data_IF_818340034903
#
_entry.id   IF_818340034903
#
_cell.length_a   1.000
_cell.length_b   1.000
_cell.length_c   1.000
_cell.angle_alpha   90.00
_cell.angle_beta   90.00
_cell.angle_gamma   90.00
#
_symmetry.space_group_name_H-M   'P 1'
#
loop_
_entity.id
_entity.type
_entity.pdbx_description
1 polymer ?
#
# COMPACT_ATOMS: atom_id res chain seq x y z
N UNK A 1 6.82 4.47 21.13
CA UNK A 1 6.20 4.75 18.82
C UNK A 1 7.63 6.14 19.21
N UNK A 2 7.93 5.24 17.95
CA UNK A 2 9.11 6.09 17.29
C UNK A 2 8.58 7.59 16.30
N UNK A 3 8.88 8.34 16.43
CA UNK A 3 8.71 9.72 15.46
C UNK A 3 10.01 10.59 15.04
N UNK A 4 10.06 10.54 14.02
CA UNK A 4 10.70 11.27 13.06
C UNK A 4 11.15 12.81 14.13
N UNK A 5 11.97 13.04 14.66
CA UNK A 5 11.62 14.37 15.17
C UNK A 5 11.14 15.78 14.01
N UNK A 6 10.56 16.78 14.61
CA UNK A 6 10.20 18.00 13.89
C UNK A 6 10.19 18.71 14.37
N UNK A 7 10.07 20.23 14.09
CA UNK A 7 9.80 21.57 15.04
C UNK A 7 8.61 21.76 14.47
N UNK A 8 7.25 22.11 15.54
CA UNK A 8 6.31 22.81 15.01
C UNK A 8 6.53 24.15 14.71
N UNK A 9 5.62 25.11 14.34
CA UNK A 9 5.56 26.18 13.65
C UNK A 9 5.56 26.75 15.19
N UNK A 10 5.02 26.46 16.11
CA UNK A 10 4.79 27.19 17.16
C UNK A 10 6.24 26.90 17.94
N UNK A 11 7.41 26.00 17.55
CA UNK A 11 8.88 25.90 18.09
C UNK A 11 9.23 24.81 18.72
N UNK A 12 7.96 23.92 19.45
CA UNK A 12 7.88 22.86 19.80
C UNK A 12 7.84 21.79 19.51
N UNK A 13 8.80 20.75 19.65
CA UNK A 13 9.13 19.24 19.21
C UNK A 13 7.92 18.48 18.86
N UNK A 14 7.27 18.03 17.99
CA UNK A 14 6.44 17.29 17.62
C UNK A 14 6.52 15.84 18.76
N UNK A 15 7.48 15.35 19.40
CA UNK A 15 7.65 14.03 20.05
C UNK A 15 6.78 14.90 21.51
N UNK A 16 7.26 15.99 22.24
CA UNK A 16 7.17 16.25 23.37
C UNK A 16 5.25 17.07 23.08
N UNK A 17 4.86 17.47 22.24
CA UNK A 17 3.60 17.73 21.76
C UNK A 17 2.81 16.52 22.04
N UNK A 18 2.85 15.14 21.35
CA UNK A 18 2.52 14.45 21.16
C UNK A 18 2.02 13.89 22.77
N UNK A 19 3.54 13.67 23.41
CA UNK A 19 3.01 12.79 24.78
C UNK A 19 2.24 13.77 25.69
N UNK A 20 2.54 15.25 25.73
CA UNK A 20 1.91 16.46 26.50
C UNK A 20 -0.07 16.30 26.08
N UNK A 21 0.02 16.12 24.43
CA UNK A 21 -1.61 16.10 24.45
C UNK A 21 -2.06 15.36 24.19
N UNK A 22 -1.59 13.67 24.35
CA UNK A 22 -1.52 12.51 23.59
C UNK A 22 -2.50 12.40 22.09
N UNK A 23 -1.86 13.62 21.22
CA UNK A 23 -1.89 13.60 20.14
C UNK A 23 -1.42 13.51 18.51
N UNK A 24 -1.15 13.43 17.73
CA UNK A 24 -0.80 13.86 16.65
C UNK A 24 -1.10 15.19 15.84
N UNK A 25 -0.87 15.90 16.31
CA UNK A 25 -1.78 17.30 15.72
C UNK A 25 -1.54 17.68 14.22
N UNK A 26 0.20 17.26 13.80
CA UNK A 26 0.57 17.12 12.50
C UNK A 26 -0.16 16.33 11.41
N UNK A 27 -0.12 15.15 11.78
CA UNK A 27 -0.49 13.74 11.14
C UNK A 27 -1.76 13.03 11.51
N UNK A 28 -2.89 13.35 12.58
CA UNK A 28 -3.80 12.41 12.67
C UNK A 28 -4.61 13.74 13.56
N UNK A 29 -4.94 15.32 13.25
CA UNK A 29 -5.19 16.27 14.30
C UNK A 29 -7.21 15.61 14.33
N UNK A 30 -7.27 16.14 16.03
CA UNK A 30 -8.33 16.10 16.36
C UNK A 30 -8.62 14.58 16.97
N UNK A 31 -7.36 13.69 16.87
CA UNK A 31 -7.70 12.58 17.54
C UNK A 31 -6.79 12.05 18.74
N UNK A 32 -7.46 11.51 19.67
CA UNK A 32 -6.92 10.97 20.78
C UNK A 32 -6.40 10.00 21.04
N UNK A 33 -5.11 9.82 21.00
CA UNK A 33 -4.48 8.71 21.13
C UNK A 33 -4.56 8.11 22.57
N UNK A 34 -4.03 6.88 22.79
CA UNK A 34 -4.10 5.86 24.14
C UNK A 34 -3.29 7.01 25.18
N UNK A 35 -3.41 6.74 26.39
CA UNK A 35 -2.78 7.69 27.44
C UNK A 35 -1.33 6.75 27.96
N UNK A 36 -1.46 5.16 27.34
CA UNK A 36 -0.59 4.82 27.10
C UNK A 36 0.84 4.53 26.03
N UNK A 37 0.49 5.57 24.73
CA UNK A 37 1.32 5.85 23.74
C UNK A 37 2.43 6.92 24.04
N UNK A 38 3.64 6.53 24.13
CA UNK A 38 4.60 7.06 24.45
C UNK A 38 5.56 7.66 23.01
N UNK A 39 5.84 8.79 22.23
CA UNK A 39 6.50 9.31 21.55
C UNK A 39 7.93 9.41 22.26
N UNK A 40 8.63 8.79 20.86
CA UNK A 40 10.18 8.44 21.35
C UNK A 40 11.02 8.78 20.05
N UNK A 41 11.60 10.42 19.84
CA UNK A 41 12.49 10.74 18.82
C UNK A 41 13.93 10.22 18.75
N UNK A 42 13.95 8.72 19.28
CA UNK A 42 15.19 8.26 19.66
C UNK A 42 14.96 6.84 19.24
N UNK A 43 15.45 6.46 17.76
CA UNK A 43 14.34 5.30 16.94
C UNK A 43 15.88 3.83 18.13
N UNK A 44 16.31 4.17 18.57
CA UNK A 44 17.31 2.55 19.24
C UNK A 44 16.62 2.54 20.77
N UNK A 45 15.89 3.52 21.80
CA UNK A 45 15.88 3.50 22.74
C UNK A 45 13.95 3.40 22.41
N UNK A 46 13.91 3.32 21.22
CA UNK A 46 12.01 3.02 20.96
C UNK A 46 12.06 1.17 21.00
N UNK A 47 13.63 0.82 20.56
CA UNK A 47 13.06 -0.55 19.63
C UNK A 47 13.47 -1.64 21.33
N UNK A 48 14.55 -0.87 21.95
CA UNK A 48 15.16 -1.18 23.10
C UNK A 48 14.84 -2.53 23.28
N UNK A 49 13.39 -2.39 23.74
CA UNK A 49 13.37 -3.92 24.52
C UNK A 49 11.81 -4.27 24.44
N UNK A 50 11.76 -4.02 22.82
CA UNK A 50 10.38 -4.14 22.24
C UNK A 50 10.31 -5.85 21.72
N UNK A 51 9.33 -6.49 21.86
CA UNK A 51 8.70 -8.23 21.73
C UNK A 51 8.35 -7.94 20.49
N UNK A 52 7.76 -7.27 20.00
CA UNK A 52 6.35 -6.50 18.71
C UNK A 52 6.55 -5.00 18.12
N UNK A 53 7.39 -5.12 16.80
CA UNK A 53 7.94 -3.88 16.12
C UNK A 53 6.48 -3.74 14.83
N UNK A 54 6.02 -2.48 14.95
CA UNK A 54 4.86 -2.42 14.09
C UNK A 54 5.92 -1.09 13.19
N UNK A 55 5.98 -1.91 11.95
CA UNK A 55 6.47 -1.03 10.22
C UNK A 55 5.03 -0.17 9.94
N UNK A 56 5.53 1.27 10.29
CA UNK A 56 3.92 1.79 9.25
C UNK A 56 4.72 3.12 9.18
N UNK A 57 6.09 3.34 8.30
CA UNK A 57 6.70 4.36 7.77
C UNK A 57 6.50 4.44 5.90
N UNK A 58 6.85 5.36 5.17
CA UNK A 58 6.79 5.49 4.07
C UNK A 58 8.08 4.70 3.39
N UNK A 59 7.60 4.11 2.67
CA UNK A 59 8.22 2.60 2.20
C UNK A 59 9.76 3.07 1.69
N UNK A 60 9.88 4.18 1.23
CA UNK A 60 11.33 5.07 1.18
C UNK A 60 12.61 4.96 2.43
N UNK A 61 12.00 4.80 3.61
CA UNK A 61 12.47 5.41 4.99
C UNK A 61 12.98 3.84 5.43
N UNK A 62 12.16 2.62 5.14
CA UNK A 62 12.64 1.22 5.47
C UNK A 62 13.72 0.98 5.21
N UNK A 63 14.66 0.81 4.23
CA UNK A 63 15.79 0.38 4.43
C UNK A 63 17.00 1.09 5.52
N UNK A 64 17.03 2.71 5.43
CA UNK A 64 17.26 3.53 6.25
C UNK A 64 17.15 2.84 7.72
N UNK A 65 15.81 2.71 8.17
CA UNK A 65 15.44 2.64 9.49
C UNK A 65 16.17 0.80 9.87
N UNK A 66 15.78 -0.05 9.06
CA UNK A 66 16.23 -1.55 9.25
C UNK A 66 17.84 -1.44 9.38
N UNK A 67 18.56 -0.79 7.79
CA UNK A 67 19.97 -0.38 8.66
C UNK A 67 20.59 -0.14 10.34
N UNK A 68 20.07 0.80 10.25
CA UNK A 68 19.99 1.60 12.14
C UNK A 68 19.55 0.14 13.02
N UNK A 69 18.97 -0.32 12.51
CA UNK A 69 18.35 -1.41 13.63
C UNK A 69 19.10 -2.83 14.03
N UNK A 70 20.00 -2.84 12.76
CA UNK A 70 21.01 -4.19 12.58
C UNK A 70 21.85 -4.53 14.13
N UNK A 71 21.83 -5.56 14.30
CA UNK A 71 22.28 -5.33 15.74
C UNK A 71 21.55 -5.04 17.49
N UNK A 72 20.60 -4.63 17.12
CA UNK A 72 19.79 -3.45 18.46
C UNK A 72 18.06 -4.03 18.84
N UNK A 73 18.31 -5.04 18.08
CA UNK A 73 16.90 -5.99 18.48
C UNK A 73 17.25 -7.14 19.62
N UNK A 74 16.20 -7.23 20.42
CA UNK A 74 15.74 -8.72 21.61
C UNK A 74 15.96 -9.50 20.37
N UNK A 75 16.41 -11.00 20.59
CA UNK A 75 16.19 -12.31 20.43
C UNK A 75 14.78 -12.54 20.62
N UNK A 76 13.97 -12.91 19.29
CA UNK A 76 13.02 -13.59 18.93
C UNK A 76 12.05 -12.48 18.97
N UNK A 77 12.45 -11.10 18.77
CA UNK A 77 10.94 -9.81 18.55
C UNK A 77 10.06 -10.37 16.85
N UNK A 78 9.28 -10.08 16.72
CA UNK A 78 8.35 -10.11 15.84
C UNK A 78 8.26 -8.95 14.92
N UNK A 79 8.40 -8.71 13.88
CA UNK A 79 7.66 -7.81 13.22
C UNK A 79 6.51 -7.90 12.21
N UNK A 80 6.02 -6.29 12.00
CA UNK A 80 4.65 -6.74 11.11
C UNK A 80 4.91 -5.32 10.22
N UNK A 81 4.32 -5.62 9.20
CA UNK A 81 4.39 -4.89 8.17
C UNK A 81 3.47 -3.80 7.69
N UNK A 82 2.82 -2.89 7.76
CA UNK A 82 1.58 -1.68 7.80
C UNK A 82 1.95 -0.98 6.20
N UNK A 83 3.51 -1.41 5.44
CA UNK A 83 3.54 -0.58 4.34
C UNK A 83 2.73 -0.78 2.93
N UNK A 84 2.19 -0.16 2.53
CA UNK A 84 1.66 0.08 1.30
C UNK A 84 2.42 0.55 0.00
N UNK A 85 2.84 -0.13 -0.73
CA UNK A 85 3.46 0.21 -1.97
C UNK A 85 4.81 -0.66 -1.54
N UNK A 86 5.32 -0.98 -3.09
CA UNK A 86 6.72 -1.57 -2.88
C UNK A 86 7.55 -1.30 -4.18
N UNK A 87 8.77 -1.61 -4.39
CA UNK A 87 9.92 -0.88 -5.78
C UNK A 87 9.71 -2.59 -6.27
N UNK A 88 9.21 -2.25 -7.49
CA UNK A 88 9.67 -3.77 -8.28
C UNK A 88 10.49 -3.65 -9.34
N UNK A 89 11.41 -4.54 -9.31
CA UNK A 89 12.77 -4.50 -10.10
C UNK A 89 12.53 -5.97 -11.35
N UNK A 90 13.48 -5.51 -12.29
CA UNK A 90 13.22 -6.72 -13.09
C UNK A 90 13.58 -7.76 -12.62
N UNK A 91 14.39 -8.37 -11.66
CA UNK A 91 14.94 -9.92 -10.77
C UNK A 91 13.62 -9.85 -10.19
N UNK A 92 12.82 -9.01 -9.23
CA UNK A 92 11.56 -9.42 -9.11
C UNK A 92 10.82 -8.04 -7.88
N UNK A 93 9.91 -8.31 -7.49
CA UNK A 93 9.10 -7.64 -6.28
C UNK A 93 10.49 -7.26 -4.44
N UNK A 94 10.59 -6.20 -4.76
CA UNK A 94 11.17 -5.92 -3.48
C UNK A 94 10.25 -6.36 -2.38
N UNK A 95 9.90 -7.17 -1.69
CA UNK A 95 9.15 -7.71 -0.95
C UNK A 95 9.19 -6.63 0.51
N UNK A 96 8.44 -5.34 1.20
CA UNK A 96 8.89 -4.66 1.91
C UNK A 96 8.91 -5.64 3.27
N UNK A 97 8.26 -6.31 3.17
CA UNK A 97 8.39 -7.61 4.62
C UNK A 97 10.00 -8.46 4.48
N UNK A 98 9.94 -8.74 3.30
CA UNK A 98 11.61 -9.44 2.82
C UNK A 98 12.48 -8.68 2.98
N UNK A 99 12.58 -7.41 2.86
CA UNK A 99 13.25 -6.56 3.18
C UNK A 99 14.15 -6.29 4.43
N UNK A 100 12.67 -6.31 5.26
CA UNK A 100 12.56 -6.21 6.76
C UNK A 100 12.85 -7.61 7.58
N UNK A 101 12.86 -8.44 6.72
CA UNK A 101 13.42 -9.92 7.48
C UNK A 101 14.81 -10.60 7.06
N UNK A 102 14.81 -10.13 5.74
CA UNK A 102 16.14 -10.26 5.42
C UNK A 102 17.16 -9.37 5.77
N UNK A 103 17.27 -8.45 6.16
CA UNK A 103 17.79 -7.13 7.17
C UNK A 103 18.29 -7.12 8.60
N UNK A 104 17.14 -7.81 9.07
CA UNK A 104 16.96 -7.71 10.74
C UNK A 104 17.32 -8.96 11.13
N UNK A 105 17.04 -9.89 10.48
CA UNK A 105 17.23 -11.36 10.59
C UNK A 105 15.76 -11.93 11.57
N UNK A 106 14.97 -11.27 10.92
CA UNK A 106 13.11 -11.12 12.22
C UNK A 106 12.11 -12.33 11.14
N UNK A 107 11.05 -12.56 12.02
CA UNK A 107 9.84 -12.85 11.19
C UNK A 107 9.21 -11.69 11.16
N UNK A 108 8.59 -11.26 9.72
CA UNK A 108 7.72 -10.28 9.49
C UNK A 108 6.46 -10.87 8.61
N UNK A 109 5.84 -10.20 9.82
CA UNK A 109 3.88 -10.39 8.78
C UNK A 109 3.85 -9.18 8.20
N UNK A 110 2.63 -9.21 7.45
CA UNK A 110 2.31 -7.87 6.96
C UNK A 110 0.73 -7.77 7.49
N UNK A 111 -0.20 -6.06 7.01
CA UNK A 111 -1.43 -6.18 7.73
C UNK A 111 -1.79 -5.52 6.20
N UNK A 112 -2.65 -5.72 5.36
CA UNK A 112 -3.23 -4.86 4.08
C UNK A 112 -4.46 -4.94 4.01
N UNK A 113 -5.47 -4.20 4.14
CA UNK A 113 -7.10 -3.80 3.64
C UNK A 113 -7.61 -2.59 3.33
N UNK A 114 -8.58 -2.62 3.46
CA UNK A 114 -9.29 -1.26 2.81
C UNK A 114 -9.01 -0.44 3.84
N UNK A 115 -8.30 0.08 4.39
CA UNK A 115 -8.47 0.89 5.88
C UNK A 115 -7.83 1.99 5.49
N UNK A 116 -8.69 3.27 5.48
CA UNK A 116 -8.72 4.68 5.50
C UNK A 116 -8.11 5.18 6.81
N UNK A 117 -6.78 5.85 7.31
CA UNK A 117 -6.49 5.68 8.34
C UNK A 117 -7.78 6.70 9.04
N UNK A 118 -7.69 7.72 8.53
CA UNK A 118 -8.68 8.83 9.29
C UNK A 118 -10.34 8.29 9.70
N UNK A 119 -10.71 7.27 8.38
CA UNK A 119 -11.76 6.24 9.21
C UNK A 119 -12.02 5.74 10.77
N UNK A 120 -10.59 4.67 10.69
CA UNK A 120 -10.50 4.15 11.07
C UNK A 120 -10.22 4.43 13.00
N UNK A 121 -9.51 5.98 12.67
CA UNK A 121 -9.18 6.96 13.85
C UNK A 121 -10.79 7.22 14.53
N UNK A 122 -11.48 7.24 14.02
CA UNK A 122 -12.82 7.41 14.45
C UNK A 122 -14.05 6.92 14.37
N UNK A 123 -12.84 5.21 14.60
CA UNK A 123 -14.00 4.23 15.15
C UNK A 123 -15.34 3.40 13.80
N UNK A 124 -15.15 4.06 12.61
CA UNK A 124 -15.52 3.50 11.69
C UNK A 124 -15.51 1.90 11.24
N UNK A 125 -16.49 1.02 11.29
CA UNK A 125 -16.22 -0.19 11.03
C UNK A 125 -15.65 -0.42 9.68
N UNK A 126 -14.12 -1.08 9.69
CA UNK A 126 -13.00 -1.71 8.76
C UNK A 126 -13.09 -3.00 9.13
N UNK A 127 -12.04 -3.69 8.14
CA UNK A 127 -12.06 -5.23 7.92
C UNK A 127 -10.27 -4.90 7.23
N UNK A 128 -9.72 -5.80 7.96
CA UNK A 128 -8.10 -6.17 7.28
C UNK A 128 -7.26 -7.26 7.23
N UNK A 129 -6.49 -7.65 6.53
CA UNK A 129 -5.91 -8.78 6.60
C UNK A 129 -4.43 -8.61 6.99
N UNK A 130 -4.23 -10.01 7.92
CA UNK A 130 -3.00 -10.48 8.27
C UNK A 130 -1.91 -11.85 6.76
N UNK A 131 -0.90 -10.99 6.45
CA UNK A 131 -0.34 -12.03 5.74
C UNK A 131 0.87 -12.51 6.56
N UNK A 132 1.18 -13.89 6.55
CA UNK A 132 2.07 -14.97 7.26
C UNK A 132 2.70 -15.84 5.82
N UNK A 133 3.63 -16.21 6.76
CA UNK A 133 4.53 -17.68 5.97
C UNK A 133 4.48 -18.34 6.68
N UNK A 134 5.09 -18.97 8.15
CA UNK A 134 4.51 -20.08 8.53
C UNK A 134 4.45 -20.17 9.94
N UNK A 135 4.53 -18.75 10.65
CA UNK A 135 4.13 -18.77 12.03
C UNK A 135 3.31 -18.38 12.18
N UNK A 136 1.43 -19.34 12.59
CA UNK A 136 0.38 -18.94 12.83
C UNK A 136 0.15 -18.18 13.50
N UNK A 137 1.30 -18.49 14.97
CA UNK A 137 1.00 -18.37 16.26
C UNK A 137 1.43 -16.68 16.17
N UNK A 138 2.32 -16.62 15.49
CA UNK A 138 2.30 -14.90 15.50
C UNK A 138 1.63 -13.91 14.90
N UNK A 139 1.13 -14.76 13.78
CA UNK A 139 -0.01 -13.47 12.84
C UNK A 139 -1.10 -13.76 13.98
N UNK A 140 -1.85 -14.88 14.49
CA UNK A 140 -2.69 -14.63 15.96
C UNK A 140 -2.44 -13.95 16.83
N UNK A 141 -1.43 -13.73 17.40
CA UNK A 141 -0.93 -12.64 18.71
C UNK A 141 -1.37 -11.18 17.61
N UNK A 142 -0.65 -11.01 16.51
CA UNK A 142 -0.80 -9.66 15.65
C UNK A 142 -2.48 -9.34 15.68
N UNK A 143 -3.09 -10.52 15.21
CA UNK A 143 -5.11 -10.50 14.97
C UNK A 143 -5.17 -10.01 16.40
N UNK A 144 -4.86 -10.68 17.14
CA UNK A 144 -5.48 -10.03 18.72
C UNK A 144 -4.98 -8.83 18.95
N UNK A 145 -3.43 -8.21 19.11
CA UNK A 145 -3.30 -7.01 19.32
C UNK A 145 -4.12 -6.08 17.93
N UNK A 146 -4.48 -6.23 17.26
CA UNK A 146 -4.93 -5.23 15.79
C UNK A 146 -6.59 -4.93 15.96
N UNK A 147 -7.46 -6.53 16.64
CA UNK A 147 -8.89 -6.57 16.75
C UNK A 147 -9.33 -5.82 17.57
N UNK A 148 -10.22 -4.56 16.81
CA UNK A 148 -11.50 -3.99 17.93
C UNK A 148 -12.76 -4.39 17.40
N UNK A 149 -13.80 -3.70 18.40
CA UNK A 149 -15.25 -3.94 17.19
C UNK A 149 -15.63 -3.13 16.08
N UNK A 150 -14.58 -2.35 15.80
CA UNK A 150 -14.62 -1.41 14.76
C UNK A 150 -13.88 -1.84 13.33
N UNK A 151 -12.33 -2.85 14.33
CA UNK A 151 -11.47 -3.13 13.19
C UNK A 151 -11.43 -4.56 13.12
N UNK A 152 -11.86 -5.40 12.34
CA UNK A 152 -12.10 -6.78 12.41
C UNK A 152 -10.72 -7.14 11.55
N UNK A 153 -9.57 -8.23 12.04
CA UNK A 153 -8.49 -8.68 11.22
C UNK A 153 -8.65 -10.29 10.85
N UNK A 154 -8.32 -10.49 9.94
CA UNK A 154 -8.34 -12.16 9.75
C UNK A 154 -7.15 -12.43 9.39
N UNK A 155 -6.68 -13.38 9.59
CA UNK A 155 -5.50 -14.03 8.90
C UNK A 155 -4.90 -15.11 8.14
N UNK A 156 -4.09 -14.76 7.22
CA UNK A 156 -4.24 -16.11 5.71
C UNK A 156 -2.33 -16.07 5.78
N UNK A 157 -2.29 -17.07 5.32
CA UNK A 157 -0.48 -17.77 5.01
C UNK A 157 -0.54 -18.19 3.77
N UNK A 158 -0.78 -16.21 2.98
CA UNK A 158 -0.34 -15.91 1.84
C UNK A 158 0.62 -14.65 1.87
N UNK A 159 1.40 -14.48 2.87
CA UNK A 159 2.33 -12.89 2.60
C UNK A 159 2.86 -12.58 1.26
N UNK A 160 2.91 -12.85 0.03
CA UNK A 160 3.42 -12.81 -0.54
C UNK A 160 2.13 -12.00 -1.87
N UNK A 161 0.90 -12.75 -1.53
CA UNK A 161 -0.72 -12.38 -2.16
C UNK A 161 -0.65 -11.13 -1.39
N UNK A 162 -0.91 -10.87 0.26
CA UNK A 162 -1.61 -10.01 0.46
C UNK A 162 -0.79 -8.84 0.64
N UNK A 163 0.53 -8.50 0.13
CA UNK A 163 1.19 -7.36 0.22
C UNK A 163 1.08 -6.93 -1.41
N UNK A 164 1.20 -7.91 -2.00
CA UNK A 164 1.29 -7.80 -3.33
C UNK A 164 -0.16 -6.68 -4.35
N UNK A 165 -0.93 -7.42 -3.54
CA UNK A 165 -2.66 -6.62 -3.47
C UNK A 165 -2.47 -5.02 -3.40
N UNK A 166 -1.89 -4.95 -1.57
CA UNK A 166 -1.98 -3.50 -1.73
C UNK A 166 -0.96 -2.60 -2.67
N UNK A 167 0.06 -3.10 -3.30
CA UNK A 167 0.82 -2.80 -4.25
C UNK A 167 -0.07 -2.61 -5.36
N UNK A 168 -0.46 -3.33 -6.14
CA UNK A 168 -0.90 -3.52 -7.35
C UNK A 168 -2.09 -2.56 -7.53
N UNK A 169 -3.38 -3.10 -6.81
CA UNK A 169 -4.06 -2.59 -6.82
C UNK A 169 -4.21 -0.71 -7.39
N UNK A 170 -3.30 0.12 -7.20
CA UNK A 170 -3.16 1.18 -7.08
C UNK A 170 -3.28 1.32 -8.84
N UNK A 171 -2.59 0.57 -9.91
CA UNK A 171 -2.31 0.61 -10.98
C UNK A 171 -4.09 0.86 -11.66
N UNK A 172 -4.53 -0.57 -10.87
CA UNK A 172 -6.34 -0.61 -11.24
C UNK A 172 -7.15 0.45 -10.59
N UNK A 173 -6.28 1.40 -10.05
CA UNK A 173 -6.96 2.60 -9.22
C UNK A 173 -7.01 3.77 -10.58
N UNK A 174 -5.86 3.75 -11.22
CA UNK A 174 -5.82 4.72 -12.09
C UNK A 174 -6.53 4.52 -13.50
N UNK A 175 -6.35 2.73 -13.71
CA UNK A 175 -7.15 2.52 -15.20
C UNK A 175 -8.98 3.07 -13.87
N UNK A 176 -9.77 3.01 -13.39
CA UNK A 176 -10.94 3.20 -12.85
C UNK A 176 -11.18 4.87 -12.74
N UNK A 177 -10.09 5.91 -12.62
CA UNK A 177 -9.74 7.21 -13.01
C UNK A 177 -10.12 7.66 -13.68
N UNK A 178 -9.12 6.87 -14.98
CA UNK A 178 -9.76 7.15 -16.38
C UNK A 178 -10.83 7.02 -16.64
N UNK A 179 -11.62 5.91 -16.71
CA UNK A 179 -12.64 5.50 -16.88
C UNK A 179 -14.08 6.79 -16.47
N UNK A 180 -13.77 7.32 -15.35
CA UNK A 180 -14.37 8.25 -14.67
C UNK A 180 -13.78 9.77 -15.18
N UNK A 181 -13.21 10.31 -16.03
CA UNK A 181 -12.63 11.27 -16.57
C UNK A 181 -12.87 11.18 -17.75
N UNK A 182 -13.18 9.94 -18.06
CA UNK A 182 -14.01 10.00 -19.69
C UNK A 182 -15.81 9.89 -19.55
N UNK A 183 -15.80 9.60 -18.63
CA UNK A 183 -17.65 9.64 -18.43
C UNK A 183 -18.12 8.36 -18.95
N UNK A 184 -17.33 7.40 -19.13
CA UNK A 184 -17.91 6.14 -19.23
C UNK A 184 -19.00 4.66 -18.69
N UNK A 185 -19.36 5.80 -17.50
CA UNK A 185 -20.04 5.14 -16.55
C UNK A 185 -19.48 3.62 -15.88
N UNK A 186 -20.63 3.69 -15.13
CA UNK A 186 -20.20 2.62 -13.61
C UNK A 186 -20.13 1.16 -14.08
N UNK A 187 -20.40 0.53 -15.24
CA UNK A 187 -20.53 -0.57 -16.44
C UNK A 187 -19.36 -1.38 -16.81
N UNK A 188 -18.71 0.01 -17.34
CA UNK A 188 -17.43 0.50 -18.20
C UNK A 188 -16.29 -0.26 -16.67
N UNK A 189 -16.61 0.96 -15.45
CA UNK A 189 -15.54 1.04 -14.23
C UNK A 189 -15.54 -0.45 -13.72
N UNK A 190 -16.79 -1.37 -13.71
CA UNK A 190 -16.80 -2.26 -13.03
C UNK A 190 -16.21 -3.26 -13.58
N UNK A 191 -15.91 -3.14 -14.86
CA UNK A 191 -15.51 -4.09 -16.05
C UNK A 191 -14.34 -3.85 -15.68
N UNK A 192 -13.38 -2.96 -15.72
CA UNK A 192 -11.76 -2.61 -15.56
C UNK A 192 -11.54 -2.88 -13.94
N UNK A 193 -11.97 -2.82 -13.26
CA UNK A 193 -12.14 -3.16 -11.72
C UNK A 193 -11.52 -4.87 -11.61
N UNK A 194 -12.71 -5.70 -12.59
CA UNK A 194 -12.89 -7.06 -12.37
C UNK A 194 -11.42 -7.35 -13.38
N UNK A 195 -11.20 -7.10 -14.33
CA UNK A 195 -10.15 -6.93 -14.99
C UNK A 195 -8.86 -7.08 -14.51
N UNK A 196 -8.87 -5.67 -13.89
CA UNK A 196 -7.62 -5.30 -13.10
C UNK A 196 -7.41 -6.39 -11.93
N UNK A 197 -8.52 -6.64 -10.86
CA UNK A 197 -8.14 -8.12 -10.17
C UNK A 197 -7.97 -9.24 -10.53
N UNK A 198 -8.18 -9.97 -11.67
CA UNK A 198 -7.80 -10.68 -12.38
C UNK A 198 -6.39 -10.59 -12.80
N UNK A 199 -6.01 -9.42 -13.46
CA UNK A 199 -4.42 -9.46 -13.77
C UNK A 199 -3.69 -9.25 -12.56
N UNK A 200 -3.94 -8.93 -11.35
CA UNK A 200 -3.46 -8.52 -9.79
C UNK A 200 -3.26 -10.15 -9.34
N UNK A 201 -4.33 -11.08 -9.81
CA UNK A 201 -4.19 -12.22 -9.24
C UNK A 201 -3.42 -12.93 -9.99
N UNK A 202 -3.03 -13.01 -11.38
CA UNK A 202 -2.09 -13.66 -12.43
C UNK A 202 -1.23 -13.23 -12.04
N UNK A 203 -0.95 -12.19 -11.95
CA UNK A 203 0.89 -11.30 -12.05
C UNK A 203 1.37 -11.40 -11.00
N UNK A 204 0.60 -12.14 -9.20
CA UNK A 204 1.16 -12.44 -8.09
C UNK A 204 1.46 -13.78 -8.21
N UNK A 205 0.63 -14.78 -8.89
CA UNK A 205 1.08 -16.52 -9.11
C UNK A 205 2.31 -16.60 -10.09
N UNK A 206 2.56 -15.32 -11.11
CA UNK A 206 3.64 -15.65 -11.82
C UNK A 206 4.85 -15.15 -11.41
N UNK A 207 4.56 -14.62 -10.39
CA UNK A 207 5.65 -13.86 -9.37
C UNK A 207 6.13 -15.11 -8.34
N UNK A 208 5.01 -15.33 -7.63
CA UNK A 208 5.35 -16.22 -7.11
C UNK A 208 4.50 -17.45 -6.67
N UNK A 209 4.72 -19.09 -6.53
CA UNK A 209 3.83 -19.74 -6.25
C UNK A 209 3.30 -20.24 -5.52
N UNK A 210 3.94 -19.68 -4.10
CA UNK A 210 3.05 -19.50 -2.87
C UNK A 210 1.46 -19.07 -2.84
N UNK A 211 1.29 -18.20 -4.23
CA UNK A 211 0.08 -16.89 -4.32
C UNK A 211 -1.61 -17.83 -4.23
N UNK A 212 -2.41 -17.30 -3.06
CA UNK A 212 -3.46 -18.14 -3.34
C UNK A 212 -4.30 -17.36 -3.80
N UNK A 213 -5.68 -18.40 -4.26
CA UNK A 213 -6.70 -17.51 -5.08
C UNK A 213 -7.94 -17.12 -4.23
N UNK A 214 -7.67 -17.66 -2.54
CA UNK A 214 -8.19 -16.88 -2.13
C UNK A 214 -8.31 -15.79 -1.34
N UNK A 215 -6.99 -15.20 -1.27
CA UNK A 215 -6.33 -14.23 -0.89
C UNK A 215 -7.01 -12.71 -1.27
N UNK A 216 -7.35 -12.74 -2.88
CA UNK A 216 -7.87 -11.94 -3.46
C UNK A 216 -9.25 -11.26 -3.23
N UNK A 217 -10.05 -12.71 -2.60
CA UNK A 217 -11.04 -12.19 -2.02
C UNK A 217 -11.22 -11.71 -0.63
N UNK A 218 -10.18 -11.52 0.34
CA UNK A 218 -9.80 -10.94 1.20
C UNK A 218 -9.85 -9.69 1.02
N UNK A 219 -9.93 -8.97 2.80
CA UNK A 219 -10.02 -7.25 2.49
C UNK A 219 -8.59 -6.52 1.72
N UNK A 220 -7.41 -7.51 1.76
CA UNK A 220 -6.08 -6.54 1.07
C UNK A 220 -6.52 -6.83 -0.51
N UNK A 221 -7.77 -7.59 -0.57
CA UNK A 221 -7.46 -7.97 -2.50
C UNK A 221 -8.67 -6.90 -2.93
N UNK A 222 -9.88 -7.82 -3.23
CA UNK A 222 -11.35 -6.91 -3.55
C UNK A 222 -12.04 -5.84 -2.67
N UNK A 223 -11.74 -6.24 -1.54
CA UNK A 223 -11.84 -4.77 -0.62
C UNK A 223 -11.04 -3.23 -0.98
N UNK A 224 -9.60 -3.60 -0.43
CA UNK A 224 -8.79 -2.54 -0.46
C UNK A 224 -8.86 -2.24 -1.94
N UNK A 225 -9.12 -3.17 -2.89
CA UNK A 225 -9.03 -2.19 -4.59
C UNK A 225 -10.51 -1.44 -5.18
N UNK A 226 -11.94 -1.89 -4.53
CA UNK A 226 -12.97 -1.30 -4.59
C UNK A 226 -12.89 0.23 -3.64
N UNK A 227 -12.23 0.07 -2.58
CA UNK A 227 -12.37 1.35 -2.22
C UNK A 227 -11.29 2.31 -2.58
N UNK A 228 -10.55 1.63 -2.75
CA UNK A 228 -9.18 2.62 -3.64
C UNK A 228 -9.88 3.46 -5.14
N UNK A 229 -10.67 2.32 -6.18
CA UNK A 229 -10.95 2.80 -7.19
C UNK A 229 -12.04 3.45 -6.92
N UNK A 230 -12.98 4.18 -5.68
CA UNK A 230 -13.82 4.84 -5.42
C UNK A 230 -14.17 5.86 -4.81
N UNK A 231 -13.05 5.86 -3.86
CA UNK A 231 -12.22 7.14 -3.00
C UNK A 231 -10.73 7.18 -3.24
N UNK A 232 -9.83 6.55 -3.85
CA UNK A 232 -8.59 6.86 -3.61
C UNK A 232 -8.13 7.83 -4.54
N UNK A 233 -6.43 8.48 -3.95
CA UNK A 233 -5.37 9.43 -4.56
C UNK A 233 -5.28 8.86 -5.89
N UNK A 234 -4.74 8.15 -6.14
CA UNK A 234 -4.80 7.76 -7.75
C UNK A 234 -6.15 7.50 -8.67
N UNK A 235 -7.35 7.00 -8.06
CA UNK A 235 -8.45 7.99 -9.15
C UNK A 235 -8.36 9.09 -8.92
N UNK A 236 -8.17 9.87 -8.26
CA UNK A 236 -8.99 10.74 -8.19
C UNK A 236 -7.85 11.82 -9.20
N UNK A 237 -6.77 11.59 -9.33
CA UNK A 237 -5.56 12.36 -10.44
C UNK A 237 -6.21 12.06 -11.20
N UNK A 238 -5.95 10.44 -12.10
CA UNK A 238 -6.28 9.93 -13.10
C UNK A 238 -7.62 10.23 -13.81
N UNK A 239 -8.39 10.38 -12.99
CA UNK A 239 -9.56 11.23 -13.22
C UNK A 239 -9.70 12.72 -13.79
N UNK A 240 -8.58 13.22 -13.40
CA UNK A 240 -8.73 15.00 -13.77
C UNK A 240 -7.39 14.82 -14.68
N UNK A 241 -6.60 13.64 -14.69
CA UNK A 241 -5.93 13.39 -16.11
C UNK A 241 -6.67 12.80 -17.38
N UNK A 242 -7.34 12.01 -17.41
CA UNK A 242 -8.36 11.91 -18.88
C UNK A 242 -9.00 13.27 -18.82
N UNK A 243 -10.29 14.13 -17.68
CA UNK A 243 -10.55 15.30 -18.36
C UNK A 243 -9.78 16.49 -18.83
N UNK A 244 -8.53 16.10 -18.88
CA UNK A 244 -7.94 16.93 -19.51
C UNK A 244 -6.96 16.47 -20.97
N UNK A 245 -7.62 15.73 -21.32
CA UNK A 245 -7.07 14.63 -22.69
C UNK A 245 -5.89 13.94 -22.37
N UNK A 246 -5.55 14.22 -21.31
CA UNK A 246 -3.93 13.20 -20.92
C UNK A 246 -3.02 14.52 -21.70
N UNK A 247 -3.16 16.07 -21.69
CA UNK A 247 -2.21 17.19 -22.04
C UNK A 247 -1.19 17.21 -20.71
N UNK A 248 -1.74 17.15 -19.77
CA UNK A 248 -1.36 17.64 -17.81
C UNK A 248 -0.43 16.70 -17.55
N UNK A 249 0.68 16.57 -17.09
CA UNK A 249 1.33 15.48 -16.83
C UNK A 249 1.00 14.86 -15.61
N UNK A 250 1.13 13.61 -15.06
CA UNK A 250 0.93 13.27 -13.54
C UNK A 250 1.52 13.76 -12.15
N UNK A 251 2.88 14.68 -12.92
CA UNK A 251 3.40 15.13 -11.80
C UNK A 251 2.97 16.44 -11.07
N UNK A 252 2.36 17.65 -12.69
CA UNK A 252 1.79 18.65 -12.63
C UNK A 252 0.57 18.12 -11.58
N UNK A 253 -0.40 17.19 -11.82
CA UNK A 253 -1.39 16.89 -11.15
C UNK A 253 -1.38 16.63 -9.60
N UNK A 254 -0.40 16.11 -9.57
CA UNK A 254 -0.08 15.22 -8.07
C UNK A 254 0.46 16.52 -7.07
N UNK A 255 1.50 17.97 -7.48
CA UNK A 255 1.79 19.13 -7.08
C UNK A 255 0.26 19.84 -6.78
N UNK A 256 -0.24 19.68 -7.75
CA UNK A 256 -1.87 20.65 -7.33
C UNK A 256 -2.58 20.10 -6.45
N UNK A 257 -2.77 18.89 -6.56
CA UNK A 257 -4.15 18.03 -6.23
C UNK A 257 -3.63 17.14 -4.76
N UNK A 258 -2.38 17.23 -4.65
CA UNK A 258 -2.07 15.97 -3.30
C UNK A 258 -1.19 16.74 -2.29
N UNK A 259 -0.70 17.66 -2.11
CA UNK A 259 -0.35 19.00 -1.59
C UNK A 259 1.13 18.50 -0.83
N UNK A 260 1.65 17.88 -0.97
CA UNK A 260 2.68 17.06 -0.57
C UNK A 260 2.80 15.61 -0.80
N UNK A 261 1.86 15.06 -0.88
CA UNK A 261 1.50 13.52 -0.80
C UNK A 261 1.83 12.85 -2.19
N UNK A 262 2.32 11.34 -2.59
CA UNK A 262 3.05 10.94 -3.32
C UNK A 262 1.77 9.96 -3.71
N UNK A 263 1.88 9.98 -5.61
CA UNK A 263 0.92 9.50 -6.19
C UNK A 263 1.63 7.87 -6.86
N UNK A 264 1.56 6.91 -5.82
CA UNK A 264 2.33 5.66 -5.57
C UNK A 264 1.78 5.21 -7.00
N UNK A 265 0.63 5.22 -7.65
CA UNK A 265 -0.20 4.18 -8.67
C UNK A 265 0.76 4.49 -10.13
N UNK A 266 1.32 5.82 -10.48
CA UNK A 266 2.38 6.07 -11.59
C UNK A 266 3.46 5.38 -11.54
N UNK A 267 4.29 5.16 -10.55
CA UNK A 267 5.50 4.69 -10.30
C UNK A 267 5.32 3.07 -10.41
N UNK A 268 4.32 2.34 -9.53
CA UNK A 268 3.98 0.88 -9.78
C UNK A 268 3.55 1.01 -10.98
N UNK A 269 3.10 1.25 -11.45
CA UNK A 269 2.55 1.15 -12.88
C UNK A 269 4.02 1.27 -13.98
N UNK A 270 4.60 1.99 -14.20
CA UNK A 270 5.92 1.79 -14.83
C UNK A 270 6.93 0.46 -14.27
N UNK A 271 7.25 0.16 -12.81
CA UNK A 271 8.01 -0.82 -12.27
C UNK A 271 7.37 -2.21 -12.73
N UNK A 272 6.21 -2.31 -12.98
CA UNK A 272 5.44 -3.68 -13.46
C UNK A 272 5.73 -3.49 -14.49
N UNK A 273 5.40 -2.54 -15.49
CA UNK A 273 5.75 -3.14 -16.67
C UNK A 273 7.04 -3.04 -17.18
N UNK A 274 8.11 -2.50 -16.83
CA UNK A 274 9.47 -2.86 -16.93
C UNK A 274 9.37 -4.88 -16.24
N UNK A 275 9.07 -4.89 -15.61
CA UNK A 275 9.29 -6.66 -15.16
C UNK A 275 8.82 -7.41 -16.73
N UNK A 276 6.93 -7.29 -16.83
CA UNK A 276 6.09 -7.56 -18.02
C UNK A 276 6.94 -7.56 -19.18
N UNK A 277 8.00 -6.57 -19.68
CA UNK A 277 8.76 -6.32 -20.79
C UNK A 277 9.74 -7.39 -20.50
N UNK A 278 10.77 -7.12 -19.33
CA UNK A 278 11.60 -8.19 -19.08
C UNK A 278 11.61 -9.60 -19.51
N UNK A 279 10.38 -9.92 -18.52
CA UNK A 279 9.63 -11.16 -18.61
C UNK A 279 9.11 -11.60 -20.09
N UNK A 280 8.69 -10.76 -20.99
CA UNK A 280 7.98 -10.97 -22.06
C UNK A 280 6.56 -11.44 -22.21
N UNK A 281 5.88 -10.86 -20.63
CA UNK A 281 4.70 -10.47 -20.29
C UNK A 281 3.19 -10.12 -20.70
N UNK A 282 4.13 -8.72 -21.37
CA UNK A 282 3.12 -7.66 -21.41
C UNK A 282 1.78 -8.17 -21.90
N UNK A 283 1.99 -9.36 -23.25
CA UNK A 283 0.49 -9.67 -23.54
C UNK A 283 -0.54 -10.38 -22.84
N UNK A 284 -0.27 -10.72 -21.69
CA UNK A 284 -1.02 -11.71 -20.66
C UNK A 284 -1.54 -10.60 -19.73
N UNK A 285 -1.03 -9.23 -19.70
CA UNK A 285 -1.50 -8.10 -18.60
C UNK A 285 -1.62 -6.55 -19.49
N UNK A 286 -2.62 -7.06 -20.44
CA UNK A 286 -3.28 -5.70 -21.51
C UNK A 286 -3.56 -4.86 -20.62
N UNK A 287 -4.12 -4.95 -19.57
CA UNK A 287 -4.90 -3.63 -18.66
C UNK A 287 -3.38 -2.96 -17.76
N UNK A 288 -2.51 -3.30 -16.67
CA UNK A 288 -1.56 -3.32 -16.30
C UNK A 288 -0.56 -2.79 -17.58
N UNK A 289 -0.56 -2.79 -18.66
CA UNK A 289 0.55 -2.48 -19.67
C UNK A 289 -0.08 -1.23 -19.65
N UNK A 290 -1.51 -1.34 -20.62
CA UNK A 290 -1.90 -0.07 -21.27
C UNK A 290 -2.30 1.10 -20.22
N UNK A 291 -2.39 1.02 -19.19
CA UNK A 291 -2.11 1.96 -17.89
C UNK A 291 -0.66 2.49 -18.20
N UNK A 292 0.29 1.95 -18.08
CA UNK A 292 1.90 2.58 -18.24
C UNK A 292 1.90 3.31 -19.31
N UNK A 293 1.62 2.48 -20.81
CA UNK A 293 1.44 3.34 -22.21
C UNK A 293 0.69 4.77 -21.91
N UNK A 294 -0.76 4.68 -21.19
CA UNK A 294 -1.01 5.90 -21.35
C UNK A 294 -0.57 6.98 -20.17
N UNK A 295 -0.03 7.05 -18.76
CA UNK A 295 0.86 7.46 -18.39
C UNK A 295 2.16 8.12 -18.53
N UNK A 296 2.90 7.63 -19.53
CA UNK A 296 3.67 8.12 -20.33
C UNK A 296 3.55 8.82 -21.68
N UNK A 297 2.28 8.64 -21.97
CA UNK A 297 1.48 9.77 -23.28
C UNK A 297 1.76 8.74 -24.68
N UNK A 298 2.39 7.11 -24.76
CA UNK A 298 1.98 6.36 -25.86
C UNK A 298 0.97 6.09 -26.28
N UNK A 299 0.35 6.18 -25.50
CA UNK A 299 -1.52 5.84 -25.65
C UNK A 299 -2.39 6.85 -24.81
N UNK A 300 -3.81 7.42 -25.72
CA UNK A 300 -4.50 8.47 -25.13
C UNK A 300 -5.46 7.58 -24.08
N UNK A 301 -5.75 8.23 -23.70
CA UNK A 301 -6.93 7.66 -22.03
C UNK A 301 -8.06 6.65 -22.73
N UNK A 302 -8.56 7.33 -23.86
CA UNK A 302 -9.31 6.45 -24.46
C UNK A 302 -9.14 5.18 -24.61
N UNK A 303 -7.99 4.46 -24.89
CA UNK A 303 -7.15 3.27 -25.29
C UNK A 303 -7.84 2.42 -24.28
N UNK A 304 -8.27 2.92 -22.16
CA UNK A 304 -8.09 1.89 -21.39
C UNK A 304 -9.02 0.28 -21.86
N UNK A 305 -10.31 1.62 -22.79
CA UNK A 305 -11.24 -0.12 -22.91
C UNK A 305 -10.63 -0.78 -24.44
N UNK A 306 -9.66 -0.43 -24.90
CA UNK A 306 -9.37 -0.93 -26.35
C UNK A 306 -8.48 -2.18 -26.58
N UNK A 307 -7.58 -2.56 -24.77
CA UNK A 307 -6.76 -3.83 -25.20
C UNK A 307 -7.32 -4.85 -25.69
N UNK A 308 -6.38 -5.24 -26.65
CA UNK A 308 -7.07 -6.99 -27.06
C UNK A 308 -6.75 -7.82 -25.76
N UNK A 309 -8.07 -8.14 -25.92
CA UNK A 309 -8.07 -9.52 -24.88
C UNK A 309 -7.40 -10.94 -26.07
N UNK A 310 -6.06 -11.42 -25.80
CA UNK A 310 -5.98 -12.70 -26.11
C UNK A 310 -6.65 -13.98 -25.08
N UNK A 311 -7.43 -14.35 -25.83
CA UNK A 311 -8.28 -15.63 -25.20
C UNK A 311 -9.69 -15.05 -24.53
N UNK A 312 -10.79 -15.53 -25.33
CA UNK A 312 -11.84 -16.27 -24.74
C UNK A 312 -11.50 -17.89 -25.01
#
# INVERSE_FOLDING_TARGET
>A
MWVFEETLPTGEKLSECINRANENCKYLPGIKLGTNVIADPDLESAVKDADMLVFVTPHQFVEGICKKLVGKLRPGVQAISLIKGMEVKMEGPCMISKLISDTLGINCCVLMGANIANEIAVEKFSEATIGYREDKEAASRWAKLFTTPYFLVSVVEDIEGVELCGTLKNIVAIAAGLVDGLDMGNNTKAAIMRIGLREMRAFSKLLFPSVRDNTFFESCGVADLITTCLGGRNRRVAEAFARNGGKRSFDELEAEMLHGQKLQGVSTAREVYEVLTYRGWQELFPLLSTVHEICIGQLPPTSIVEYSSTEG
#
